data_IF_246378147975
#
_entry.id   IF_246378147975
#
_cell.length_a   1.000
_cell.length_b   1.000
_cell.length_c   1.000
_cell.angle_alpha   90.00
_cell.angle_beta   90.00
_cell.angle_gamma   90.00
#
_symmetry.space_group_name_H-M   'P 1'
#
loop_
_entity.id
_entity.type
_entity.pdbx_description
1 polymer ?
#
# COMPACT_ATOMS: atom_id res chain seq x y z
N UNK A 1 -14.90 -27.51 -45.52
CA UNK A 1 -14.57 -29.04 -45.66
C UNK A 1 -14.53 -29.78 -44.21
N UNK A 2 -15.46 -30.13 -43.69
CA UNK A 2 -16.18 -31.20 -43.44
C UNK A 2 -15.53 -32.09 -42.30
N UNK A 3 -15.94 -31.66 -41.16
CA UNK A 3 -16.21 -32.31 -39.87
C UNK A 3 -17.04 -33.90 -40.33
N UNK A 4 -16.46 -34.67 -38.89
CA UNK A 4 -16.80 -36.29 -38.74
C UNK A 4 -16.13 -37.43 -39.00
N UNK A 5 -15.58 -38.01 -38.13
CA UNK A 5 -15.91 -40.17 -38.21
C UNK A 5 -14.23 -40.20 -37.61
N UNK A 6 -14.61 -40.02 -36.45
CA UNK A 6 -13.97 -41.94 -36.00
C UNK A 6 -14.89 -42.02 -34.60
N UNK A 7 -15.63 -42.69 -34.91
CA UNK A 7 -16.12 -44.02 -33.84
C UNK A 7 -15.72 -44.95 -33.62
N UNK A 8 -15.66 -45.63 -33.18
CA UNK A 8 -15.84 -47.16 -32.67
C UNK A 8 -14.99 -48.41 -32.80
N UNK A 9 -14.80 -49.18 -31.58
CA UNK A 9 -14.69 -50.58 -31.71
C UNK A 9 -13.29 -50.80 -31.08
N UNK A 10 -13.51 -51.98 -29.89
CA UNK A 10 -12.29 -52.65 -29.03
C UNK A 10 -12.87 -53.04 -27.71
N UNK A 11 -14.03 -53.83 -27.43
CA UNK A 11 -14.26 -53.94 -26.23
C UNK A 11 -13.31 -55.23 -25.79
N UNK A 12 -12.43 -55.38 -24.63
CA UNK A 12 -11.93 -56.50 -23.85
C UNK A 12 -11.40 -56.56 -22.55
N UNK A 13 -12.13 -57.03 -21.82
CA UNK A 13 -12.30 -57.36 -20.54
C UNK A 13 -10.77 -57.67 -20.30
N UNK A 14 -10.27 -57.46 -19.13
CA UNK A 14 -9.69 -58.02 -17.87
C UNK A 14 -9.18 -57.51 -17.10
N UNK A 15 -9.62 -58.24 -15.88
CA UNK A 15 -9.27 -57.78 -14.68
C UNK A 15 -7.91 -57.78 -13.37
N UNK A 16 -7.88 -56.75 -12.99
CA UNK A 16 -7.39 -56.91 -11.80
C UNK A 16 -6.35 -55.34 -10.76
N UNK A 17 -6.51 -55.05 -9.52
CA UNK A 17 -5.68 -54.44 -9.09
C UNK A 17 -6.22 -52.81 -8.92
N UNK A 18 -6.99 -52.84 -7.43
CA UNK A 18 -7.10 -52.08 -7.18
C UNK A 18 -5.94 -50.77 -6.47
N UNK A 19 -5.39 -50.08 -7.67
CA UNK A 19 -4.81 -48.86 -6.76
C UNK A 19 -5.04 -47.30 -7.08
N UNK A 20 -5.70 -46.99 -6.24
CA UNK A 20 -6.89 -45.53 -6.33
C UNK A 20 -5.20 -44.65 -6.17
N UNK A 21 -4.98 -43.95 -7.42
CA UNK A 21 -4.61 -42.76 -7.24
C UNK A 21 -5.07 -41.58 -6.34
N UNK A 22 -4.08 -41.44 -4.74
CA UNK A 22 -5.02 -40.65 -4.08
C UNK A 22 -4.53 -39.46 -5.07
N UNK A 23 -5.52 -38.66 -5.35
CA UNK A 23 -5.90 -36.90 -5.71
C UNK A 23 -5.62 -36.18 -4.55
N UNK A 24 -4.55 -36.68 -3.94
CA UNK A 24 -3.75 -35.14 -2.88
C UNK A 24 -3.21 -34.57 -3.41
N UNK A 25 -3.62 -33.61 -4.53
CA UNK A 25 -3.08 -32.44 -5.06
C UNK A 25 -3.51 -31.54 -5.50
N UNK A 26 -4.70 -30.57 -4.39
CA UNK A 26 -5.01 -29.36 -4.50
C UNK A 26 -5.54 -28.39 -3.21
N UNK A 27 -5.11 -29.39 -2.20
CA UNK A 27 -6.06 -28.69 -0.58
C UNK A 27 -4.68 -27.83 -0.13
N UNK A 28 -3.57 -27.84 -0.45
CA UNK A 28 -2.90 -27.31 0.66
C UNK A 28 -2.43 -25.70 0.96
N UNK A 29 -3.07 -25.29 -0.31
CA UNK A 29 -2.78 -23.36 -0.09
C UNK A 29 -4.39 -23.20 0.97
N UNK A 30 -4.88 -23.74 1.17
CA UNK A 30 -6.47 -23.64 1.98
C UNK A 30 -6.20 -23.53 3.48
N UNK A 31 -5.29 -24.45 4.21
CA UNK A 31 -5.14 -25.23 4.92
C UNK A 31 -4.64 -24.43 6.38
N UNK A 32 -5.45 -23.42 7.16
CA UNK A 32 -5.02 -23.79 8.53
C UNK A 32 -5.75 -24.93 9.45
N UNK A 33 -6.26 -26.16 8.88
CA UNK A 33 -6.63 -27.15 9.18
C UNK A 33 -5.69 -27.89 9.73
N UNK A 34 -5.22 -28.67 10.93
CA UNK A 34 -4.39 -30.06 11.45
C UNK A 34 -3.41 -29.21 11.96
N UNK A 35 -3.00 -27.96 11.85
CA UNK A 35 -2.26 -26.87 12.65
C UNK A 35 -2.28 -27.46 14.09
N UNK A 36 -1.59 -28.13 15.35
CA UNK A 36 -2.20 -28.48 16.17
C UNK A 36 -1.79 -27.05 17.17
N UNK A 37 -2.33 -26.98 18.71
CA UNK A 37 -2.47 -25.88 20.04
C UNK A 37 -1.39 -25.23 19.55
N UNK A 38 0.13 -25.52 19.43
CA UNK A 38 1.46 -25.37 19.60
C UNK A 38 2.18 -24.57 18.00
N UNK A 39 1.08 -24.57 16.51
CA UNK A 39 1.14 -24.68 16.14
C UNK A 39 0.51 -22.99 15.21
N UNK A 40 1.00 -22.08 14.95
CA UNK A 40 0.04 -20.45 14.60
C UNK A 40 0.28 -20.28 12.91
N UNK A 41 -0.83 -20.30 12.08
CA UNK A 41 -0.62 -20.22 10.60
C UNK A 41 -0.74 -18.77 10.82
N UNK A 42 0.55 -17.90 9.95
CA UNK A 42 0.31 -16.62 9.71
C UNK A 42 -0.22 -16.38 8.10
N UNK A 43 -1.00 -15.37 8.25
CA UNK A 43 -1.25 -15.33 6.68
C UNK A 43 -0.71 -14.12 6.19
N UNK A 44 0.17 -13.46 5.35
CA UNK A 44 0.74 -12.55 5.09
C UNK A 44 1.00 -12.08 3.48
N UNK A 45 1.27 -10.73 3.67
CA UNK A 45 1.30 -10.37 2.10
C UNK A 45 3.14 -10.39 2.29
N UNK A 46 3.81 -10.44 2.52
CA UNK A 46 5.14 -10.39 2.52
C UNK A 46 5.38 -11.19 1.95
N UNK A 47 5.15 -11.69 0.44
CA UNK A 47 6.44 -12.57 -0.28
C UNK A 47 7.25 -12.27 -0.35
N UNK A 48 7.99 -13.29 -1.09
CA UNK A 48 9.76 -13.11 -1.12
C UNK A 48 10.61 -12.42 -1.75
N UNK A 49 9.64 -11.40 -2.64
CA UNK A 49 9.97 -10.12 -3.16
C UNK A 49 9.76 -8.97 -2.70
N UNK A 50 8.73 -9.00 -1.42
CA UNK A 50 8.38 -7.81 -1.20
C UNK A 50 9.46 -7.12 -0.04
N UNK A 51 9.79 -6.22 -0.02
CA UNK A 51 10.24 -4.86 1.32
C UNK A 51 10.43 -5.65 2.65
N UNK A 52 11.05 -6.46 3.35
CA UNK A 52 11.17 -6.67 4.57
C UNK A 52 10.58 -8.52 4.73
N UNK A 53 10.41 -8.94 3.33
CA UNK A 53 10.30 -10.58 3.42
C UNK A 53 11.10 -11.25 4.28
N UNK A 54 12.69 -11.17 3.67
CA UNK A 54 13.81 -11.49 4.33
C UNK A 54 13.66 -11.41 5.94
N UNK A 55 13.88 -9.94 6.43
CA UNK A 55 13.45 -9.85 7.42
C UNK A 55 12.31 -10.44 8.40
N UNK A 56 11.60 -10.65 8.15
CA UNK A 56 10.33 -11.18 8.75
C UNK A 56 10.60 -12.65 9.07
N UNK A 57 11.30 -13.43 7.51
CA UNK A 57 10.99 -14.59 7.72
C UNK A 57 12.46 -15.18 9.20
N UNK A 58 13.46 -14.34 9.27
CA UNK A 58 14.70 -14.37 9.61
C UNK A 58 14.38 -14.07 11.10
N UNK A 59 12.83 -13.08 11.51
CA UNK A 59 12.25 -12.88 12.75
C UNK A 59 11.99 -13.73 13.69
N UNK A 60 10.71 -14.77 12.28
CA UNK A 60 10.22 -15.96 12.76
C UNK A 60 10.96 -16.89 12.88
N UNK A 61 12.41 -17.29 12.28
CA UNK A 61 13.34 -18.21 12.61
C UNK A 61 13.83 -17.94 14.30
N UNK A 62 14.24 -16.49 14.04
CA UNK A 62 14.55 -15.95 15.96
C UNK A 62 13.57 -17.00 16.97
N UNK A 63 11.76 -16.23 16.66
CA UNK A 63 11.21 -16.70 17.36
C UNK A 63 11.37 -18.20 17.93
N UNK A 64 11.47 -19.23 16.84
CA UNK A 64 11.45 -20.64 16.74
C UNK A 64 12.55 -20.90 17.35
N UNK A 65 13.55 -20.06 17.54
CA UNK A 65 14.82 -21.09 18.15
C UNK A 65 14.46 -20.39 19.72
N UNK A 66 13.79 -19.26 20.22
CA UNK A 66 14.03 -18.65 21.19
C UNK A 66 11.91 -19.24 22.45
N UNK A 67 11.11 -20.02 21.23
CA UNK A 67 9.84 -20.81 21.57
C UNK A 67 9.83 -22.59 20.93
N UNK A 68 10.79 -23.20 21.30
CA UNK A 68 11.16 -23.97 20.38
C UNK A 68 9.92 -25.51 20.38
N UNK A 69 9.05 -24.98 21.19
CA UNK A 69 7.37 -25.87 21.05
C UNK A 69 6.83 -25.08 20.68
N UNK A 70 7.01 -24.31 19.91
CA UNK A 70 5.90 -23.20 19.29
C UNK A 70 6.38 -22.94 17.64
N UNK A 71 5.45 -23.31 16.65
CA UNK A 71 5.74 -23.34 15.29
C UNK A 71 4.60 -22.20 14.78
N UNK A 72 5.20 -20.77 13.66
CA UNK A 72 4.57 -20.56 12.78
C UNK A 72 4.73 -20.50 11.65
N UNK A 73 3.67 -21.03 11.00
CA UNK A 73 3.85 -21.51 9.24
C UNK A 73 3.05 -20.57 8.78
N UNK A 74 4.19 -19.80 7.64
CA UNK A 74 3.61 -18.68 6.83
C UNK A 74 2.99 -19.40 5.42
N UNK A 75 1.61 -18.65 5.28
CA UNK A 75 0.95 -18.72 4.04
C UNK A 75 0.94 -17.24 3.58
N UNK A 76 2.11 -17.06 2.19
CA UNK A 76 1.68 -16.15 1.47
C UNK A 76 0.83 -15.87 -0.21
N UNK A 77 0.41 -15.21 -0.23
CA UNK A 77 -0.94 -14.45 -1.13
C UNK A 77 -0.60 -13.42 -1.78
N UNK A 78 0.32 -12.56 -1.38
CA UNK A 78 0.36 -11.35 -2.13
C UNK A 78 -1.35 -10.25 -2.43
N UNK A 79 -1.37 -10.11 -3.21
CA UNK A 79 -2.20 -9.43 -3.94
C UNK A 79 -3.87 -10.05 -3.31
N UNK A 80 -3.62 -11.36 -3.50
CA UNK A 80 -5.04 -12.27 -3.74
C UNK A 80 -5.20 -13.04 -2.00
N UNK A 81 -4.50 -12.26 -0.79
CA UNK A 81 -4.75 -12.51 0.84
C UNK A 81 -6.16 -12.86 0.75
N UNK A 82 -6.36 -11.41 0.71
CA UNK A 82 -7.76 -11.29 1.38
C UNK A 82 -8.83 -12.15 0.79
N UNK A 83 -8.86 -12.28 -0.51
CA UNK A 83 -10.05 -13.10 -1.11
C UNK A 83 -9.85 -14.53 -0.48
N UNK A 84 -8.51 -15.01 -0.73
CA UNK A 84 -8.02 -16.21 -0.20
C UNK A 84 -8.43 -16.67 1.62
N UNK A 85 -8.19 -15.51 2.21
CA UNK A 85 -8.41 -15.62 3.51
C UNK A 85 -10.27 -15.30 4.36
N UNK A 86 -11.12 -15.04 3.04
CA UNK A 86 -12.34 -14.65 3.01
C UNK A 86 -12.81 -16.22 2.87
N UNK A 87 -12.54 -16.92 1.82
CA UNK A 87 -12.66 -18.30 1.07
C UNK A 87 -11.80 -19.19 2.31
N UNK A 88 -11.31 -19.04 3.25
CA UNK A 88 -10.69 -19.96 3.96
C UNK A 88 -11.54 -19.90 5.22
N UNK A 89 -12.15 -18.63 5.58
CA UNK A 89 -13.30 -18.73 6.82
C UNK A 89 -14.74 -19.08 6.49
N UNK A 90 -14.82 -19.16 5.28
CA UNK A 90 -16.17 -19.39 4.78
C UNK A 90 -16.15 -21.29 5.01
N UNK A 91 -15.23 -21.99 4.99
CA UNK A 91 -14.60 -23.65 5.15
C UNK A 91 -14.49 -23.53 6.55
N UNK A 92 -14.27 -22.63 7.35
CA UNK A 92 -13.98 -22.37 9.01
C UNK A 92 -12.47 -22.81 9.15
N UNK A 93 -11.65 -22.41 7.65
CA UNK A 93 -9.74 -23.01 7.72
C UNK A 93 -9.37 -21.94 7.61
N UNK A 94 -9.49 -20.63 8.69
CA UNK A 94 -8.85 -19.33 8.04
C UNK A 94 -7.55 -19.31 8.96
N UNK A 95 -6.57 -18.97 8.62
CA UNK A 95 -5.73 -18.66 9.54
C UNK A 95 -5.53 -17.70 10.86
N UNK A 96 -4.69 -18.31 11.45
CA UNK A 96 -4.84 -17.89 12.98
C UNK A 96 -4.88 -15.99 13.23
N UNK A 97 -3.57 -15.51 12.52
CA UNK A 97 -2.97 -14.12 11.96
C UNK A 97 -3.09 -13.73 10.51
N UNK A 98 -3.80 -12.44 10.33
CA UNK A 98 -3.56 -12.16 9.41
C UNK A 98 -2.92 -10.66 9.45
N UNK A 99 -1.50 -10.79 8.27
CA UNK A 99 -0.61 -9.53 8.16
C UNK A 99 -0.64 -8.90 6.71
N UNK A 100 -1.77 -8.21 6.72
CA UNK A 100 -2.43 -6.77 5.53
C UNK A 100 -2.82 -5.91 6.26
N UNK A 101 -3.03 -5.00 5.06
CA UNK A 101 -3.14 -3.28 5.64
C UNK A 101 -4.66 -3.41 5.34
N UNK A 102 -4.83 -2.39 5.62
CA UNK A 102 -6.56 -1.39 5.94
C UNK A 102 -6.47 -1.25 4.77
N UNK A 103 -7.32 -1.56 4.12
CA UNK A 103 -8.09 -1.13 2.58
C UNK A 103 -9.47 -1.43 2.06
N UNK A 104 -10.42 -0.77 1.25
CA UNK A 104 -11.44 -1.33 1.30
C UNK A 104 -11.93 -2.76 1.49
N UNK A 105 -11.01 -3.99 1.04
CA UNK A 105 -11.60 -5.03 1.27
C UNK A 105 -11.71 -5.79 2.46
N UNK A 106 -11.08 -4.76 3.73
CA UNK A 106 -10.26 -5.53 5.02
C UNK A 106 -10.91 -4.57 5.83
N UNK A 107 -11.84 -3.28 5.30
CA UNK A 107 -12.10 -2.45 6.22
C UNK A 107 -13.76 -2.96 7.38
N UNK A 108 -14.06 -3.81 6.20
CA UNK A 108 -15.53 -4.54 7.34
C UNK A 108 -15.50 -5.85 7.83
N UNK A 109 -14.04 -5.86 7.87
CA UNK A 109 -13.54 -7.49 8.66
C UNK A 109 -13.92 -7.69 9.89
N UNK A 110 -13.79 -6.99 10.80
CA UNK A 110 -14.15 -6.71 12.15
C UNK A 110 -15.64 -6.34 12.30
N UNK A 111 -16.25 -5.91 11.72
CA UNK A 111 -17.65 -5.76 11.51
C UNK A 111 -18.32 -7.50 11.27
N UNK A 112 -17.79 -7.73 10.03
CA UNK A 112 -18.90 -9.26 9.71
C UNK A 112 -17.89 -10.34 10.47
N UNK A 113 -17.46 -9.42 11.75
CA UNK A 113 -16.87 -11.05 12.46
C UNK A 113 -15.30 -11.74 11.71
N UNK A 114 -14.74 -11.64 10.77
CA UNK A 114 -13.92 -12.22 10.20
C UNK A 114 -12.50 -12.00 10.68
N UNK A 115 -12.38 -10.79 11.32
CA UNK A 115 -11.23 -11.14 12.58
C UNK A 115 -12.40 -10.07 13.50
N UNK A 116 -11.30 -10.23 15.20
CA UNK A 116 -11.59 -9.68 16.44
C UNK A 116 -11.48 -8.06 16.71
N UNK A 117 -12.38 -7.73 17.41
CA UNK A 117 -11.43 -6.40 18.20
C UNK A 117 -10.65 -6.93 19.06
N UNK A 118 -9.23 -6.23 18.89
CA UNK A 118 -8.10 -6.38 19.82
C UNK A 118 -7.47 -5.51 20.39
N UNK A 119 -8.64 -4.59 20.89
CA UNK A 119 -8.27 -3.67 21.89
C UNK A 119 -8.01 -4.25 23.14
N UNK A 120 -8.96 -5.28 23.89
CA UNK A 120 -8.78 -5.89 25.03
C UNK A 120 -7.58 -6.56 24.86
N UNK A 121 -7.08 -7.43 24.07
CA UNK A 121 -5.65 -7.59 23.95
C UNK A 121 -4.36 -6.47 24.61
N UNK A 122 -4.90 -5.86 23.36
CA UNK A 122 -3.68 -4.45 23.31
C UNK A 122 -3.75 -4.05 24.83
N UNK A 123 -4.95 -3.87 25.42
CA UNK A 123 -4.79 -3.35 27.13
C UNK A 123 -3.91 -4.37 28.02
N UNK A 124 -4.27 -5.54 27.77
CA UNK A 124 -3.85 -6.52 28.93
C UNK A 124 -2.53 -7.18 28.52
N UNK A 125 -2.21 -6.98 27.10
CA UNK A 125 -0.60 -7.09 26.80
C UNK A 125 0.21 -6.34 27.07
N UNK A 126 -0.32 -5.06 27.17
CA UNK A 126 0.22 -3.33 27.27
C UNK A 126 1.28 -2.90 26.20
N UNK A 127 0.54 -3.39 25.22
CA UNK A 127 1.38 -3.00 23.91
C UNK A 127 1.15 -1.81 23.01
N UNK A 128 0.09 -1.47 24.00
CA UNK A 128 -0.15 0.18 23.72
C UNK A 128 0.64 1.35 23.44
N UNK A 129 1.32 0.88 24.76
CA UNK A 129 2.60 1.91 25.03
C UNK A 129 3.77 1.81 23.51
N UNK A 130 3.88 1.01 22.95
CA UNK A 130 4.85 0.45 21.99
C UNK A 130 4.32 1.63 20.48
N UNK A 131 3.08 1.88 20.60
CA UNK A 131 2.94 1.77 18.89
C UNK A 131 2.00 3.34 19.46
N UNK A 132 2.21 4.05 17.97
CA UNK A 132 1.88 5.30 17.99
C UNK A 132 0.89 5.53 18.46
N UNK A 133 0.42 6.60 18.54
CA UNK A 133 -1.24 7.29 19.14
C UNK A 133 -1.92 7.42 17.88
N UNK A 134 -1.23 8.26 16.60
CA UNK A 134 -1.53 8.37 15.42
C UNK A 134 -2.30 6.60 14.54
N UNK A 135 -1.29 6.07 14.92
CA UNK A 135 -1.72 4.63 13.80
C UNK A 135 -2.75 3.86 15.34
N UNK A 136 -3.11 4.19 16.31
CA UNK A 136 -3.88 3.18 17.25
C UNK A 136 -5.29 4.06 16.58
N UNK A 137 -5.25 5.62 16.28
CA UNK A 137 -6.28 6.11 15.74
C UNK A 137 -7.23 5.49 14.42
N UNK A 138 -6.11 5.96 13.44
CA UNK A 138 -6.17 5.01 12.25
C UNK A 138 -7.05 3.49 11.91
N UNK A 139 -6.65 3.05 13.41
CA UNK A 139 -6.67 1.35 13.14
C UNK A 139 -8.32 1.42 13.95
N UNK A 140 -8.17 1.96 14.68
CA UNK A 140 -9.49 2.27 15.68
C UNK A 140 -10.85 3.02 14.49
N UNK A 141 -12.13 2.02 14.65
CA UNK A 141 -12.99 1.94 13.79
C UNK A 141 -14.08 3.07 14.77
N UNK A 142 -15.02 3.40 14.22
CA UNK A 142 -16.58 4.49 14.42
C UNK A 142 -16.89 3.87 15.74
N UNK A 143 -17.27 2.66 15.98
CA UNK A 143 -17.47 2.20 16.69
C UNK A 143 -16.50 1.91 18.56
N UNK A 144 -15.04 2.71 18.14
CA UNK A 144 -14.21 2.22 19.34
C UNK A 144 -13.15 0.93 19.18
N UNK A 145 -13.71 0.42 18.33
CA UNK A 145 -12.89 -1.14 18.28
C UNK A 145 -11.92 -0.95 17.76
N UNK A 146 -10.70 -1.42 18.23
CA UNK A 146 -9.34 -1.72 17.23
C UNK A 146 -9.48 -2.71 16.26
N UNK A 147 -9.23 -2.76 15.11
CA UNK A 147 -9.11 -3.60 14.11
C UNK A 147 -7.80 -4.87 13.90
N UNK A 148 -6.82 -4.46 14.31
CA UNK A 148 -5.57 -4.88 14.27
C UNK A 148 -4.46 -4.73 15.09
N UNK A 149 -3.33 -5.01 15.71
CA UNK A 149 -2.26 -4.44 16.04
C UNK A 149 -1.13 -3.58 14.76
N UNK A 150 -1.45 -2.38 15.12
CA UNK A 150 -0.76 -1.31 14.12
C UNK A 150 1.21 -1.86 13.93
N UNK A 151 1.60 -2.09 12.59
CA UNK A 151 2.59 -2.29 12.97
C UNK A 151 3.86 -2.05 11.44
N UNK A 152 3.40 -1.85 10.31
CA UNK A 152 4.09 -0.97 9.27
C UNK A 152 3.43 0.34 9.14
N UNK A 153 3.91 1.79 9.08
CA UNK A 153 3.34 2.82 8.13
C UNK A 153 3.80 2.88 7.25
N UNK A 154 3.49 4.19 6.37
CA UNK A 154 4.27 4.72 5.28
C UNK A 154 4.48 5.88 5.08
N UNK A 155 5.73 6.62 4.87
CA UNK A 155 5.83 8.03 3.96
C UNK A 155 5.47 7.84 2.64
N UNK A 156 4.59 8.84 1.90
CA UNK A 156 4.82 8.62 0.69
C UNK A 156 5.75 10.21 0.09
N UNK A 157 6.71 10.55 0.04
CA UNK A 157 7.32 11.32 -0.53
C UNK A 157 7.38 11.44 -2.38
N UNK A 158 8.06 12.79 -2.22
CA UNK A 158 8.10 12.81 -3.92
C UNK A 158 9.88 12.58 -4.18
N UNK A 159 10.37 12.09 -5.50
CA UNK A 159 11.32 11.28 -5.12
C UNK A 159 11.90 12.33 -6.65
N UNK A 160 13.08 13.16 -6.51
CA UNK A 160 13.63 14.11 -7.63
C UNK A 160 14.97 13.32 -7.83
N UNK A 161 14.97 13.02 -9.06
CA UNK A 161 16.58 12.92 -9.85
C UNK A 161 17.14 14.13 -10.36
N UNK A 162 18.23 14.63 -9.23
CA UNK A 162 18.84 15.41 -9.84
C UNK A 162 20.13 15.83 -10.60
N UNK A 163 20.31 15.10 -11.20
CA UNK A 163 20.83 14.76 -12.45
C UNK A 163 20.05 14.82 -13.56
N UNK A 164 18.91 14.51 -13.79
CA UNK A 164 18.27 14.85 -15.01
C UNK A 164 17.57 16.33 -14.77
N UNK A 165 17.39 16.69 -13.59
CA UNK A 165 17.00 18.08 -13.46
C UNK A 165 18.14 19.28 -13.86
N UNK A 166 19.13 19.07 -13.63
CA UNK A 166 20.33 19.68 -14.18
C UNK A 166 20.99 19.79 -15.18
N UNK A 167 20.71 17.91 -15.66
CA UNK A 167 20.86 18.15 -17.43
C UNK A 167 19.86 19.03 -18.15
N UNK A 168 18.63 19.50 -18.17
CA UNK A 168 17.67 19.99 -18.25
C UNK A 168 18.03 21.76 -17.60
N UNK A 169 18.45 22.07 -16.94
CA UNK A 169 18.98 23.00 -16.74
C UNK A 169 18.06 23.85 -15.73
N UNK A 170 17.55 23.11 -14.70
CA UNK A 170 16.38 23.02 -13.67
C UNK A 170 17.91 23.10 -12.36
N UNK A 171 17.98 23.99 -11.80
CA UNK A 171 18.90 24.33 -10.44
C UNK A 171 18.60 23.78 -9.15
N UNK A 172 17.72 23.68 -8.97
CA UNK A 172 16.99 22.96 -7.52
C UNK A 172 15.36 22.25 -8.06
N UNK A 173 14.92 21.98 -6.57
CA UNK A 173 14.13 21.07 -6.39
C UNK A 173 12.96 21.62 -6.76
N UNK A 174 11.87 21.74 -7.52
CA UNK A 174 10.80 22.56 -7.47
C UNK A 174 9.44 22.18 -6.21
N UNK A 175 9.37 23.38 -5.73
CA UNK A 175 8.77 23.60 -4.73
C UNK A 175 7.16 24.58 -4.95
N UNK A 176 7.10 25.10 -6.35
CA UNK A 176 5.89 25.62 -6.96
C UNK A 176 5.65 25.07 -7.91
N UNK A 177 4.31 25.33 -8.43
CA UNK A 177 3.95 24.77 -9.59
C UNK A 177 4.19 25.54 -10.78
N UNK A 178 4.35 26.89 -10.56
CA UNK A 178 5.15 27.60 -11.53
C UNK A 178 6.53 26.98 -12.23
N UNK A 179 7.01 26.67 -10.89
CA UNK A 179 8.50 25.84 -10.89
C UNK A 179 8.45 24.48 -11.81
N UNK A 180 7.61 23.67 -10.90
CA UNK A 180 7.37 22.50 -11.70
C UNK A 180 7.47 22.52 -13.17
N UNK A 181 5.91 23.24 -13.43
CA UNK A 181 5.71 23.46 -14.93
C UNK A 181 6.65 23.63 -15.92
N UNK A 182 8.12 24.62 -15.09
CA UNK A 182 8.57 25.42 -15.52
C UNK A 182 10.26 23.83 -15.98
N UNK A 183 10.06 23.57 -14.85
CA UNK A 183 10.94 22.27 -14.80
C UNK A 183 10.19 21.23 -16.28
N UNK A 184 9.36 21.05 -16.00
CA UNK A 184 8.66 19.90 -17.02
C UNK A 184 8.94 20.51 -18.80
N UNK A 185 8.89 21.67 -18.91
CA UNK A 185 9.20 22.26 -20.30
C UNK A 185 10.84 21.90 -20.41
N UNK A 186 11.53 22.40 -19.72
CA UNK A 186 12.89 21.96 -19.90
C UNK A 186 13.26 20.46 -20.48
N UNK A 187 12.80 19.38 -19.22
CA UNK A 187 12.52 18.36 -19.58
C UNK A 187 12.37 17.53 -20.52
N UNK A 188 11.29 18.12 -20.76
CA UNK A 188 10.58 17.21 -22.36
C UNK A 188 11.23 17.72 -23.47
N UNK A 189 12.04 19.41 -23.71
CA UNK A 189 12.78 19.93 -24.10
C UNK A 189 14.12 18.88 -24.56
N UNK A 190 14.40 18.23 -23.50
CA UNK A 190 15.59 17.15 -23.64
C UNK A 190 15.43 15.64 -23.88
N UNK A 191 14.10 15.53 -24.31
CA UNK A 191 13.37 14.09 -24.15
C UNK A 191 13.29 13.60 -22.69
N UNK A 192 13.63 13.84 -21.61
CA UNK A 192 13.48 13.63 -20.14
C UNK A 192 11.67 13.62 -20.04
N UNK A 193 11.18 12.86 -19.65
CA UNK A 193 9.92 12.47 -18.54
C UNK A 193 10.01 13.33 -17.29
N UNK A 194 9.05 14.23 -17.18
CA UNK A 194 8.64 14.97 -16.10
C UNK A 194 8.75 14.06 -14.86
N UNK A 195 7.42 13.81 -14.65
CA UNK A 195 6.77 13.10 -13.50
C UNK A 195 6.09 12.39 -14.29
N UNK A 196 6.63 10.57 -13.67
CA UNK A 196 6.09 9.35 -13.95
C UNK A 196 5.03 9.58 -13.22
N UNK A 197 3.72 8.19 -13.69
CA UNK A 197 3.23 7.80 -13.07
C UNK A 197 2.39 7.15 -13.30
N UNK A 198 1.47 6.17 -12.45
CA UNK A 198 0.30 4.95 -13.15
C UNK A 198 -0.48 5.29 -12.86
N UNK A 199 -1.12 6.09 -13.81
CA UNK A 199 -2.62 6.71 -14.25
C UNK A 199 -3.71 5.74 -14.52
N UNK A 200 -3.27 4.34 -14.25
CA UNK A 200 -4.40 3.37 -14.77
C UNK A 200 -4.74 2.85 -12.97
N UNK A 201 -3.70 3.11 -11.91
CA UNK A 201 -3.72 2.23 -10.91
C UNK A 201 -3.72 3.02 -9.64
N UNK A 202 -3.37 2.40 -8.43
CA UNK A 202 -3.66 3.10 -7.44
C UNK A 202 -2.91 4.01 -7.28
N UNK A 203 -1.23 4.14 -8.37
CA UNK A 203 -0.38 4.95 -7.89
C UNK A 203 -0.97 6.27 -8.17
N UNK A 204 -1.89 5.96 -9.27
CA UNK A 204 -2.39 7.63 -10.20
C UNK A 204 -3.53 7.90 -9.07
N UNK A 205 -3.99 7.39 -8.28
CA UNK A 205 -5.35 7.88 -6.86
C UNK A 205 -4.26 8.47 -5.86
N UNK A 206 -3.43 7.56 -5.87
CA UNK A 206 -2.53 8.74 -4.85
C UNK A 206 -1.98 9.91 -5.09
N UNK A 207 -1.05 9.98 -6.25
CA UNK A 207 -0.90 11.43 -6.63
C UNK A 207 -1.74 12.25 -6.95
N UNK A 208 -3.20 11.94 -7.50
CA UNK A 208 -4.56 12.36 -7.81
C UNK A 208 -5.05 13.09 -6.22
N UNK A 209 -4.95 12.53 -5.16
CA UNK A 209 -5.27 12.88 -3.96
C UNK A 209 -4.37 13.70 -3.56
N UNK A 210 -2.93 13.30 -3.90
CA UNK A 210 -2.07 14.31 -2.87
C UNK A 210 -2.26 15.69 -2.97
N UNK A 211 -2.35 15.77 -4.95
CA UNK A 211 -2.62 17.27 -5.59
C UNK A 211 -3.78 18.20 -4.93
N UNK A 212 -4.84 17.32 -5.03
CA UNK A 212 -5.95 17.72 -4.66
C UNK A 212 -6.05 18.26 -3.12
N UNK A 213 -5.50 17.73 -2.03
CA UNK A 213 -5.41 18.02 -0.62
C UNK A 213 -4.30 19.17 -0.58
N UNK A 214 -3.67 19.77 -1.33
CA UNK A 214 -3.05 21.10 -1.80
C UNK A 214 -3.59 22.46 -0.99
N UNK A 215 -5.29 22.16 -1.50
CA UNK A 215 -6.11 22.87 -0.74
C UNK A 215 -7.22 22.44 -0.25
N UNK A 216 -6.98 21.26 0.87
CA UNK A 216 -7.70 20.49 1.59
C UNK A 216 -7.14 20.72 3.13
N UNK A 217 -7.98 21.17 4.07
CA UNK A 217 -7.41 20.67 5.41
C UNK A 217 -7.57 19.10 5.70
N UNK A 218 -7.39 18.79 6.72
CA UNK A 218 -7.13 17.35 6.74
C UNK A 218 -8.60 16.70 7.08
N UNK A 219 -9.40 17.36 7.29
CA UNK A 219 -11.04 17.38 7.71
C UNK A 219 -11.65 17.37 6.33
N UNK A 220 -11.57 18.42 5.92
CA UNK A 220 -12.01 18.36 4.36
C UNK A 220 -11.63 17.17 3.61
N UNK A 221 -10.76 17.11 3.63
CA UNK A 221 -9.90 15.58 2.84
C UNK A 221 -10.67 14.12 3.32
N UNK A 222 -10.69 14.15 4.51
CA UNK A 222 -11.40 12.92 5.18
C UNK A 222 -13.24 12.98 4.97
N UNK A 223 -13.70 14.03 4.84
CA UNK A 223 -15.09 14.38 4.60
C UNK A 223 -15.22 14.31 2.91
N UNK A 224 -14.31 14.73 2.23
CA UNK A 224 -14.45 14.39 0.53
C UNK A 224 -14.44 12.79 0.06
N UNK A 225 -13.52 12.35 0.75
CA UNK A 225 -12.90 10.75 0.73
C UNK A 225 -13.76 10.08 1.48
N UNK A 226 -14.50 9.96 2.31
CA UNK A 226 -15.56 9.39 2.99
C UNK A 226 -17.03 9.39 2.27
N UNK A 227 -17.02 10.36 1.66
CA UNK A 227 -18.72 10.86 1.07
C UNK A 227 -18.68 11.14 0.20
N UNK A 228 -17.70 11.19 -0.93
CA UNK A 228 -18.00 11.61 -2.32
C UNK A 228 -18.03 13.15 -2.71
N UNK A 229 -18.02 13.86 -1.81
CA UNK A 229 -18.20 15.03 -2.14
C UNK A 229 -17.03 16.06 -2.44
N UNK A 230 -16.95 15.88 -3.93
CA UNK A 230 -15.50 17.14 -4.32
C UNK A 230 -16.37 18.25 -4.93
N UNK A 231 -17.27 18.61 -4.17
CA UNK A 231 -18.14 20.21 -4.72
C UNK A 231 -17.84 21.40 -3.75
N UNK A 232 -16.79 21.04 -2.70
CA UNK A 232 -16.55 22.22 -2.14
C UNK A 232 -15.33 23.31 -2.82
N UNK A 233 -14.92 24.20 -2.30
CA UNK A 233 -14.20 24.88 -3.45
C UNK A 233 -12.84 24.56 -2.85
N UNK A 234 -12.43 24.14 -2.05
CA UNK A 234 -10.79 23.29 -2.21
C UNK A 234 -10.67 21.67 -3.16
N UNK A 235 -11.92 21.07 -3.36
CA UNK A 235 -11.74 19.93 -3.67
C UNK A 235 -11.62 20.93 -5.32
N UNK A 236 -12.76 21.18 -5.75
CA UNK A 236 -12.53 22.24 -7.05
C UNK A 236 -11.12 22.79 -7.57
N UNK A 237 -10.82 23.96 -6.58
CA UNK A 237 -9.09 24.18 -7.00
C UNK A 237 -8.26 23.44 -6.81
N UNK A 238 -8.45 22.01 -6.26
CA UNK A 238 -7.21 21.12 -6.48
C UNK A 238 -7.45 20.38 -7.63
N UNK A 239 -8.78 19.93 -8.10
CA UNK A 239 -8.87 19.10 -9.49
C UNK A 239 -8.51 20.18 -10.43
N UNK A 240 -8.77 21.62 -10.31
CA UNK A 240 -8.37 22.68 -11.59
C UNK A 240 -6.47 22.52 -11.28
N UNK A 241 -6.41 22.29 -10.52
CA UNK A 241 -4.74 22.30 -10.32
C UNK A 241 -4.08 21.17 -10.74
N UNK A 242 -4.68 20.27 -10.49
CA UNK A 242 -4.17 18.75 -11.28
C UNK A 242 -4.43 18.88 -13.18
N UNK A 243 -5.63 19.45 -13.59
CA UNK A 243 -5.69 19.57 -14.54
C UNK A 243 -4.93 20.72 -15.44
N UNK A 244 -4.69 21.66 -14.70
CA UNK A 244 -3.57 22.32 -15.47
C UNK A 244 -2.35 21.58 -15.25
N UNK A 245 -1.59 20.81 -13.78
CA UNK A 245 -0.55 20.89 -14.44
C UNK A 245 -0.50 19.44 -16.19
N UNK A 246 -1.56 18.52 -15.34
CA UNK A 246 -2.04 17.72 -16.69
C UNK A 246 -1.48 18.30 -17.83
N UNK A 247 -2.37 19.47 -18.39
CA UNK A 247 -2.57 19.85 -19.59
C UNK A 247 -1.56 20.94 -19.87
N UNK A 248 -0.17 20.69 -19.14
CA UNK A 248 1.14 21.76 -19.24
C UNK A 248 1.86 20.71 -19.36
N UNK A 249 1.70 19.38 -19.67
CA UNK A 249 2.55 18.07 -19.77
C UNK A 249 3.15 18.16 -18.98
N UNK A 250 2.98 18.09 -17.51
CA UNK A 250 4.04 17.96 -16.21
C UNK A 250 4.08 15.82 -15.99
N UNK A 251 3.06 15.43 -16.34
CA UNK A 251 2.64 13.88 -16.57
C UNK A 251 3.55 13.28 -17.64
N UNK A 252 4.13 11.84 -17.71
CA UNK A 252 4.28 11.04 -18.13
C UNK A 252 2.72 10.63 -19.73
N UNK A 253 3.63 11.19 -20.80
CA UNK A 253 2.43 10.60 -21.60
C UNK A 253 1.93 9.74 -21.70
N UNK A 254 0.49 9.18 -21.82
CA UNK A 254 -0.94 8.11 -22.04
C UNK A 254 -0.26 7.58 -20.40
N UNK A 255 -0.16 8.53 -19.34
CA UNK A 255 -0.67 8.19 -18.11
C UNK A 255 -1.33 7.55 -18.00
N UNK A 256 -3.09 8.11 -18.18
CA UNK A 256 -3.91 7.17 -17.80
C UNK A 256 -3.92 5.91 -18.10
N UNK A 257 -2.81 4.91 -18.49
CA UNK A 257 -2.81 3.66 -19.45
C UNK A 257 -1.55 3.09 -18.81
N UNK A 258 -0.45 3.87 -17.57
CA UNK A 258 0.52 3.53 -17.39
C UNK A 258 0.36 2.77 -16.18
N UNK A 259 0.67 1.28 -15.74
CA UNK A 259 0.79 0.76 -14.17
C UNK A 259 1.87 1.51 -13.20
N UNK A 260 1.56 0.85 -11.81
CA UNK A 260 2.97 1.37 -10.90
C UNK A 260 4.29 0.38 -11.86
N UNK A 261 4.33 -0.59 -11.85
CA UNK A 261 4.97 -1.33 -12.33
C UNK A 261 5.96 -0.59 -13.94
N UNK A 262 5.35 0.43 -14.53
CA UNK A 262 6.01 0.83 -15.61
C UNK A 262 6.29 2.05 -15.13
N UNK A 263 6.10 3.05 -13.78
CA UNK A 263 6.32 3.98 -13.01
C UNK A 263 7.69 3.66 -12.18
N UNK A 264 7.45 2.54 -11.62
CA UNK A 264 8.85 2.63 -10.96
C UNK A 264 9.95 2.21 -11.97
N UNK A 265 9.99 1.66 -12.99
CA UNK A 265 10.27 1.02 -14.05
C UNK A 265 11.25 2.36 -15.01
N UNK A 266 10.22 3.48 -15.07
CA UNK A 266 10.62 4.93 -15.53
C UNK A 266 11.59 5.27 -14.71
N UNK A 267 11.56 5.50 -13.23
CA UNK A 267 12.40 6.00 -12.50
C UNK A 267 13.35 5.26 -12.22
N UNK A 268 13.55 3.98 -11.93
CA UNK A 268 14.44 3.54 -11.34
C UNK A 268 15.60 2.93 -12.89
N UNK A 269 15.31 3.22 -13.90
CA UNK A 269 16.04 3.33 -15.36
C UNK A 269 16.76 4.28 -15.75
N UNK A 270 16.30 5.76 -14.72
CA UNK A 270 16.83 7.40 -15.13
C UNK A 270 16.27 7.99 -16.22
N UNK A 271 14.85 7.18 -16.22
CA UNK A 271 14.12 8.06 -18.34
C UNK A 271 13.40 8.89 -16.90
N UNK A 272 13.13 8.87 -16.47
CA UNK A 272 11.68 9.92 -15.79
C UNK A 272 12.51 10.75 -14.52
N UNK A 273 12.32 12.34 -14.28
CA UNK A 273 13.09 12.82 -13.63
C UNK A 273 12.42 12.91 -11.79
N UNK A 274 11.01 12.49 -11.65
CA UNK A 274 10.39 12.97 -10.36
C UNK A 274 9.20 11.84 -10.52
N UNK A 275 9.24 10.94 -9.31
CA UNK A 275 8.18 10.30 -8.86
C UNK A 275 7.64 10.40 -7.25
N UNK A 276 6.22 9.88 -7.49
CA UNK A 276 5.40 9.92 -5.95
C UNK A 276 5.59 8.67 -5.40
N UNK A 277 6.04 8.01 -4.64
CA UNK A 277 5.95 7.03 -4.27
C UNK A 277 6.24 6.35 -3.09
N UNK A 278 5.75 5.50 -2.42
CA UNK A 278 5.83 4.67 -0.97
C UNK A 278 7.71 4.73 -0.26
N UNK A 279 7.44 4.72 0.70
CA UNK A 279 9.05 4.46 1.43
C UNK A 279 10.08 3.29 1.11
N UNK A 280 8.89 2.61 1.12
CA UNK A 280 9.40 0.84 0.55
C UNK A 280 9.65 0.56 -0.87
N UNK A 281 8.96 1.62 -1.99
CA UNK A 281 9.52 1.74 -3.41
C UNK A 281 10.47 1.97 -3.29
N UNK A 282 11.19 3.83 -2.85
CA UNK A 282 12.13 3.90 -2.37
C UNK A 282 13.50 3.01 -1.66
N UNK A 283 13.24 2.29 -1.27
CA UNK A 283 14.14 1.67 -0.62
C UNK A 283 15.11 0.76 -1.92
N UNK A 284 14.40 0.47 -2.78
CA UNK A 284 14.26 -0.48 -4.12
C UNK A 284 15.25 -0.19 -5.05
N UNK A 285 15.36 0.96 -5.08
CA UNK A 285 15.78 2.17 -6.00
C UNK A 285 16.90 2.14 -5.83
N UNK A 286 17.83 1.55 -7.34
CA UNK A 286 19.08 1.16 -7.87
C UNK A 286 20.09 2.59 -7.34
N UNK A 287 20.91 2.08 -6.64
CA UNK A 287 22.23 2.82 -5.99
C UNK A 287 22.49 4.12 -7.24
N UNK A 288 22.53 3.67 -8.82
CA UNK A 288 23.08 4.40 -9.40
C UNK A 288 22.17 5.63 -9.23
N UNK A 289 20.74 5.36 -9.58
CA UNK A 289 19.98 6.40 -9.52
C UNK A 289 20.06 7.07 -7.94
N UNK A 290 19.93 6.55 -7.38
CA UNK A 290 19.97 6.98 -5.45
C UNK A 290 20.85 8.12 -5.40
N UNK A 291 22.35 7.56 -5.54
CA UNK A 291 23.00 8.62 -5.73
C UNK A 291 22.91 10.28 -6.23
N UNK A 292 22.17 10.16 -7.24
CA UNK A 292 21.32 11.39 -8.21
C UNK A 292 20.23 12.13 -7.50
N UNK A 293 19.65 11.58 -6.12
CA UNK A 293 18.06 11.35 -6.46
C UNK A 293 18.22 11.99 -4.69
N UNK A 294 17.34 13.21 -4.21
CA UNK A 294 16.38 13.77 -3.04
C UNK A 294 15.39 13.05 -2.99
N UNK A 295 14.55 14.08 -2.15
CA UNK A 295 13.17 13.45 -1.85
C UNK A 295 12.44 14.50 -1.37
N UNK A 296 11.46 15.20 -1.26
CA UNK A 296 10.57 16.61 -0.67
C UNK A 296 9.30 16.29 -1.00
N UNK A 297 8.42 17.12 -1.10
CA UNK A 297 6.67 16.91 -0.97
C UNK A 297 6.61 17.28 -2.24
N UNK A 298 5.07 17.29 -2.83
CA UNK A 298 4.64 17.83 -4.12
C UNK A 298 4.66 19.15 -4.23
N UNK A 299 4.62 19.65 -5.15
CA UNK A 299 4.78 21.34 -5.09
C UNK A 299 3.46 21.97 -4.95
N UNK A 300 3.68 23.46 -4.08
CA UNK A 300 2.56 24.10 -4.04
C UNK A 300 1.99 24.48 -5.25
N UNK A 301 0.45 24.93 -5.33
CA UNK A 301 -0.38 26.27 -6.03
C UNK A 301 0.06 27.44 -5.24
N UNK A 302 -0.45 28.42 -6.16
CA UNK A 302 -0.88 29.73 -5.54
C UNK A 302 -2.10 29.60 -4.31
N UNK A 303 -2.42 29.97 -3.56
CA UNK A 303 -3.58 30.31 -2.72
C UNK A 303 -3.97 28.75 -1.69
N UNK A 304 -2.77 27.76 -1.96
CA UNK A 304 -2.74 26.31 -1.30
C UNK A 304 -2.93 26.76 0.39
N UNK A 305 -3.81 25.92 0.89
CA UNK A 305 -4.04 26.50 2.05
C UNK A 305 -2.79 25.14 2.98
N UNK A 306 -1.93 24.33 2.44
CA UNK A 306 -0.99 23.59 2.87
C UNK A 306 0.16 24.71 3.06
N UNK A 307 1.04 24.83 4.04
CA UNK A 307 1.93 26.01 4.29
C UNK A 307 3.30 25.05 3.96
N UNK A 308 3.62 24.01 2.56
CA UNK A 308 4.42 23.16 2.45
C UNK A 308 4.60 22.57 1.11
N UNK A 309 4.97 21.69 0.37
CA UNK A 309 4.94 20.85 -0.54
C UNK A 309 4.25 19.68 0.70
N UNK A 310 2.88 19.01 -0.35
CA UNK A 310 2.73 17.99 0.26
C UNK A 310 3.25 16.48 0.22
N UNK A 311 2.84 15.95 1.14
CA UNK A 311 3.56 13.72 1.31
C UNK A 311 2.23 13.45 1.78
N UNK A 312 1.88 12.46 1.39
CA UNK A 312 1.05 11.46 2.09
C UNK A 312 1.64 10.97 3.13
N UNK A 313 1.19 10.20 4.11
CA UNK A 313 1.46 9.91 5.11
C UNK A 313 0.07 8.80 5.92
N UNK A 314 0.35 7.38 6.14
CA UNK A 314 -0.42 6.86 6.56
C UNK A 314 0.15 5.53 8.12
N UNK A 315 -0.55 5.05 8.54
CA UNK A 315 0.21 4.11 9.66
C UNK A 315 -0.86 2.81 9.08
N UNK A 316 -1.57 2.91 8.47
CA UNK A 316 -2.57 1.24 7.79
C UNK A 316 -2.40 0.76 6.52
N UNK A 317 -0.46 0.59 6.14
CA UNK A 317 0.35 -0.53 5.77
C UNK A 317 -0.09 -1.20 6.04
N UNK A 318 0.68 -2.25 7.08
CA UNK A 318 0.10 -3.64 7.43
C UNK A 318 0.29 -3.63 8.88
N UNK A 319 -0.74 -4.59 9.12
CA UNK A 319 -0.92 -5.03 10.96
C UNK A 319 -1.32 -6.48 10.98
N UNK A 320 -1.33 -6.37 12.27
CA UNK A 320 -1.66 -8.18 12.59
C UNK A 320 -3.29 -8.24 12.90
N UNK A 321 -3.95 -8.56 12.08
CA UNK A 321 -5.05 -9.03 12.70
C UNK A 321 -5.26 -10.50 12.83
N UNK A 322 -5.98 -10.82 14.38
CA UNK A 322 -6.29 -12.10 14.95
C UNK A 322 -7.82 -12.32 14.13
N UNK A 323 -7.80 -13.91 13.94
CA UNK A 323 -9.41 -14.40 13.46
C UNK A 323 -9.61 -15.04 14.58
N UNK A 324 -10.71 -15.61 14.32
CA UNK A 324 -11.87 -15.83 15.00
C UNK A 324 -11.21 -17.72 15.56
N UNK A 325 -10.06 -18.03 14.85
CA UNK A 325 -9.36 -19.61 15.00
C UNK A 325 -8.51 -19.33 15.89
N UNK A 326 -8.09 -17.71 16.14
CA UNK A 326 -6.38 -17.25 16.46
C UNK A 326 -6.72 -17.14 18.02
N UNK A 327 -7.94 -16.75 18.05
CA UNK A 327 -8.47 -16.46 19.74
C UNK A 327 -8.62 -17.72 20.63
N UNK A 328 -8.86 -19.16 19.79
CA UNK A 328 -8.24 -20.51 20.79
C UNK A 328 -6.90 -20.84 21.16
N UNK A 329 -6.16 -20.05 20.20
CA UNK A 329 -4.92 -20.23 20.53
C UNK A 329 -4.09 -18.79 20.97
N UNK A 330 -4.25 -17.59 21.78
CA UNK A 330 -4.24 -16.84 22.37
C UNK A 330 -3.25 -16.44 22.78
N UNK A 331 -3.01 -17.70 23.46
CA UNK A 331 -1.31 -17.01 24.42
C UNK A 331 -0.02 -17.23 23.26
N UNK A 332 -0.75 -18.32 22.17
CA UNK A 332 0.90 -18.56 21.36
C UNK A 332 0.56 -16.81 20.60
N UNK A 333 -0.30 -16.42 19.90
CA UNK A 333 -0.68 -14.95 19.34
C UNK A 333 -0.11 -14.36 20.50
N UNK A 334 -0.32 -13.92 21.72
CA UNK A 334 0.62 -13.15 22.71
C UNK A 334 2.10 -13.07 22.17
N UNK A 335 2.55 -14.79 22.39
CA UNK A 335 4.24 -14.69 22.67
C UNK A 335 5.10 -14.46 21.47
N UNK A 336 3.80 -14.89 19.95
CA UNK A 336 4.45 -14.28 19.01
C UNK A 336 4.05 -13.03 18.71
N UNK A 337 3.51 -11.88 19.08
CA UNK A 337 3.38 -11.17 18.74
C UNK A 337 4.11 -10.24 19.71
N UNK A 338 4.39 -10.63 21.23
CA UNK A 338 5.39 -10.02 21.81
C UNK A 338 6.71 -9.69 21.27
N UNK A 339 7.08 -10.45 20.52
CA UNK A 339 8.61 -11.25 20.03
C UNK A 339 8.58 -10.12 19.24
N UNK A 340 7.70 -9.67 17.83
CA UNK A 340 7.23 -9.05 16.95
C UNK A 340 7.71 -7.72 17.30
N UNK A 341 6.89 -6.50 18.48
CA UNK A 341 7.16 -5.42 18.78
C UNK A 341 7.80 -5.25 20.04
N UNK A 342 8.97 -6.06 19.88
CA UNK A 342 10.61 -5.97 20.92
C UNK A 342 11.11 -5.02 19.95
N UNK A 343 11.99 -3.96 20.96
CA UNK A 343 12.94 -3.13 19.78
C UNK A 343 13.70 -3.65 19.10
N UNK A 344 14.43 -4.58 19.29
CA UNK A 344 15.22 -5.45 18.67
C UNK A 344 14.58 -5.89 17.28
N UNK A 345 13.88 -6.40 17.15
CA UNK A 345 12.92 -6.97 16.46
C UNK A 345 12.05 -5.75 15.34
N UNK A 346 12.08 -4.62 15.93
CA UNK A 346 11.30 -3.52 15.26
C UNK A 346 12.48 -2.74 14.34
N UNK A 347 13.54 -2.51 14.90
CA UNK A 347 14.93 -1.61 14.69
C UNK A 347 15.10 -2.91 13.47
N UNK A 348 14.95 -4.17 13.35
CA UNK A 348 15.66 -4.23 11.95
C UNK A 348 14.83 -4.27 10.75
N UNK A 349 13.14 -4.34 11.23
CA UNK A 349 12.31 -3.84 10.21
C UNK A 349 13.60 -2.42 9.40
N UNK A 350 13.33 -1.26 9.85
CA UNK A 350 14.06 -0.48 9.74
C UNK A 350 15.18 -0.04 9.49
N UNK A 351 16.19 -1.06 9.78
CA UNK A 351 17.86 -0.87 9.38
C UNK A 351 17.70 -1.60 7.56
N UNK A 352 17.35 -2.78 8.35
CA UNK A 352 17.66 -3.74 7.17
C UNK A 352 16.57 -3.84 5.92
N UNK A 353 15.60 -3.28 5.82
CA UNK A 353 14.51 -3.50 5.11
C UNK A 353 13.91 -2.20 4.44
N UNK A 354 14.44 -0.83 5.21
CA UNK A 354 13.92 0.29 5.26
C UNK A 354 12.22 0.64 5.36
N UNK A 355 11.94 0.00 6.45
CA UNK A 355 10.18 -0.12 6.67
C UNK A 355 10.03 1.17 7.88
N UNK A 356 8.51 2.38 7.41
CA UNK A 356 8.44 2.87 8.12
C UNK A 356 7.43 2.08 9.12
N UNK A 357 7.52 1.93 10.59
CA UNK A 357 7.07 1.59 11.35
C UNK A 357 5.93 2.01 11.97
N UNK A 358 4.72 2.01 12.48
CA UNK A 358 3.78 2.12 13.25
C UNK A 358 3.96 2.41 14.94
N UNK A 359 4.97 1.10 15.10
CA UNK A 359 5.80 1.17 16.21
C UNK A 359 6.70 2.23 17.02
N UNK A 360 6.82 2.97 18.31
CA UNK A 360 7.72 3.87 18.70
C UNK A 360 9.03 3.36 18.33
N UNK A 361 9.96 3.59 17.90
CA UNK A 361 11.65 3.73 17.82
C UNK A 361 12.31 4.57 17.91
N UNK A 362 13.41 4.42 18.56
CA UNK A 362 14.61 5.34 18.82
C UNK A 362 15.09 5.60 17.16
N UNK A 363 15.15 7.04 16.72
CA UNK A 363 15.74 7.04 14.84
C UNK A 363 16.80 6.58 14.80
N UNK A 364 16.66 5.71 13.84
CA UNK A 364 18.04 4.44 14.06
C UNK A 364 18.24 4.92 12.27
N UNK A 365 19.35 4.69 11.99
CA UNK A 365 20.11 5.10 10.59
C UNK A 365 19.97 4.16 9.63
N UNK A 366 18.68 4.03 8.90
CA UNK A 366 18.73 2.86 7.84
C UNK A 366 19.84 3.35 6.59
N UNK A 367 19.73 1.72 6.12
CA UNK A 367 20.98 1.77 4.75
C UNK A 367 20.45 2.43 3.63
N UNK A 368 18.97 2.90 3.48
CA UNK A 368 18.48 3.10 2.40
C UNK A 368 18.57 5.15 2.34
N UNK A 369 19.07 5.22 1.57
CA UNK A 369 19.81 6.69 1.44
C UNK A 369 17.87 8.17 1.44
N UNK A 370 17.55 7.65 0.35
CA UNK A 370 15.65 7.81 0.24
C UNK A 370 15.14 8.04 1.11
N UNK A 371 15.35 6.92 1.75
CA UNK A 371 14.30 6.33 2.93
C UNK A 371 14.84 7.16 4.31
N UNK A 372 15.73 7.27 4.09
CA UNK A 372 16.54 7.90 5.44
C UNK A 372 16.24 9.53 5.71
N UNK A 373 16.43 9.83 4.22
CA UNK A 373 16.14 11.53 3.34
C UNK A 373 14.40 11.46 4.10
N UNK A 374 13.54 10.63 3.53
CA UNK A 374 11.79 10.85 3.92
C UNK A 374 11.66 10.53 5.12
N UNK A 375 12.32 10.34 6.06
CA UNK A 375 12.05 10.23 7.21
C UNK A 375 12.71 11.46 8.00
N UNK A 376 13.59 12.38 7.73
CA UNK A 376 14.26 13.78 7.66
C UNK A 376 13.34 14.97 7.37
N UNK A 377 12.46 14.64 6.39
CA UNK A 377 10.80 15.83 5.73
C UNK A 377 11.01 16.69 7.21
N UNK A 378 9.99 16.06 7.96
CA UNK A 378 9.85 16.58 9.03
C UNK A 378 8.49 18.01 8.61
N UNK A 379 8.79 18.97 9.62
CA UNK A 379 8.13 20.04 9.34
C UNK A 379 8.50 21.24 7.68
N UNK A 380 9.37 20.11 6.67
CA UNK A 380 9.73 20.74 5.32
C UNK A 380 8.44 20.31 4.29
N UNK A 381 7.38 19.25 4.69
CA UNK A 381 6.12 19.01 4.11
C UNK A 381 5.22 18.60 5.01
N UNK A 382 3.61 19.10 4.38
CA UNK A 382 2.28 18.92 4.95
C UNK A 382 2.30 17.87 4.87
N UNK A 383 1.76 17.03 6.00
CA UNK A 383 1.35 15.70 6.01
C UNK A 383 0.29 15.80 5.41
N UNK A 384 -0.33 15.34 4.43
CA UNK A 384 -1.90 14.79 4.08
C UNK A 384 -1.95 13.46 4.29
N UNK A 385 -3.74 13.53 4.27
CA UNK A 385 -3.78 11.96 4.67
C UNK A 385 -4.06 11.14 3.23
N UNK A 386 -3.98 9.76 3.10
CA UNK A 386 -4.08 8.64 2.61
C UNK A 386 -5.53 8.21 2.38
N UNK A 387 -5.90 8.28 1.09
CA UNK A 387 -7.57 8.31 1.01
C UNK A 387 -7.97 7.04 1.13
N UNK A 388 -7.55 5.67 1.17
CA UNK A 388 -8.05 4.40 1.39
C UNK A 388 -8.99 4.08 2.28
N UNK A 389 -8.02 4.53 3.50
CA UNK A 389 -9.06 4.28 4.62
C UNK A 389 -10.22 4.95 5.23
N UNK A 390 -10.64 5.79 4.53
CA UNK A 390 -11.88 6.75 4.45
C UNK A 390 -12.42 6.55 2.59
N UNK A 391 -12.16 5.99 2.14
CA UNK A 391 -12.79 5.54 0.48
C UNK A 391 -14.17 4.16 0.93
N UNK A 392 -15.24 4.22 0.79
CA UNK A 392 -16.35 3.30 0.43
C UNK A 392 -15.65 2.10 0.07
N UNK A 393 -15.48 0.74 0.52
CA UNK A 393 -14.96 -0.56 -0.32
C UNK A 393 -15.38 -0.53 -2.18
N UNK A 394 -16.98 -0.19 -2.11
CA UNK A 394 -17.56 -0.37 -3.26
C UNK A 394 -16.87 1.13 -4.23
N UNK A 395 -16.52 1.99 -3.58
CA UNK A 395 -16.52 3.17 -4.69
C UNK A 395 -15.10 3.52 -4.46
N UNK A 396 -14.20 2.22 -4.25
CA UNK A 396 -12.28 2.26 -4.34
C UNK A 396 -11.68 2.14 -5.96
N UNK A 397 -12.53 1.20 -6.32
CA UNK A 397 -12.12 0.82 -7.96
C UNK A 397 -13.02 1.82 -8.90
N UNK A 398 -14.37 2.18 -8.66
CA UNK A 398 -14.73 2.86 -9.12
C UNK A 398 -14.08 4.36 -9.39
N UNK A 399 -13.43 4.82 -8.17
CA UNK A 399 -12.54 5.82 -7.88
C UNK A 399 -11.07 6.00 -8.66
N UNK A 400 -10.49 4.24 -8.99
CA UNK A 400 -9.61 4.23 -9.46
C UNK A 400 -9.73 4.69 -11.02
N UNK A 401 -10.50 4.28 -11.53
CA UNK A 401 -11.23 4.33 -13.12
C UNK A 401 -11.44 5.59 -13.06
N UNK A 402 -12.38 6.53 -12.32
CA UNK A 402 -12.20 8.37 -12.48
C UNK A 402 -11.19 8.83 -12.58
N UNK A 403 -9.78 8.11 -11.86
CA UNK A 403 -8.36 8.82 -11.75
C UNK A 403 -7.72 8.74 -12.88
N UNK A 404 -7.79 7.62 -13.54
CA UNK A 404 -7.66 7.04 -15.22
C UNK A 404 -8.23 8.36 -16.03
N UNK A 405 -9.61 8.69 -16.25
CA UNK A 405 -10.32 9.31 -16.48
C UNK A 405 -9.42 10.71 -16.38
N UNK A 406 -8.98 11.53 -15.03
CA UNK A 406 -8.29 12.44 -15.06
C UNK A 406 -7.01 12.85 -15.77
N UNK A 407 -6.57 11.86 -15.73
CA UNK A 407 -4.97 12.11 -16.35
C UNK A 407 -5.13 11.32 -18.20
N UNK A 408 -6.62 11.84 -18.37
CA UNK A 408 -7.22 11.81 -20.07
C UNK A 408 -6.37 13.14 -20.59
N UNK A 409 -6.05 13.33 -21.51
CA UNK A 409 -6.01 14.87 -22.22
C UNK A 409 -7.28 15.33 -22.45
N UNK A 410 -7.17 16.33 -22.32
CA UNK A 410 -8.49 17.48 -22.74
C UNK A 410 -9.42 17.11 -21.96
N UNK A 411 -9.45 16.00 -20.96
CA UNK A 411 -10.71 16.10 -19.62
C UNK A 411 -10.67 17.44 -18.70
N UNK A 412 -12.10 17.74 -18.80
CA UNK A 412 -11.92 19.50 -17.77
C UNK A 412 -12.51 19.04 -16.63
N UNK A 413 -11.95 20.08 -15.57
CA UNK A 413 -11.70 20.30 -13.87
C UNK A 413 -13.47 19.55 -14.06
N UNK A 414 -14.32 20.02 -14.74
CA UNK A 414 -15.93 19.58 -14.29
C UNK A 414 -16.42 18.46 -14.26
N UNK A 415 -15.62 17.34 -15.57
CA UNK A 415 -15.73 16.14 -15.72
C UNK A 415 -15.04 15.40 -14.87
N UNK A 416 -13.89 15.90 -14.62
CA UNK A 416 -12.89 14.92 -13.89
C UNK A 416 -14.10 14.94 -12.07
N UNK A 417 -13.87 16.05 -11.46
CA UNK A 417 -14.84 16.06 -10.34
C UNK A 417 -16.26 15.18 -10.54
N UNK A 418 -16.89 15.17 -11.68
CA UNK A 418 -18.26 14.45 -11.91
C UNK A 418 -17.53 12.78 -11.71
N UNK A 419 -16.77 12.57 -12.06
CA UNK A 419 -15.67 11.07 -12.34
C UNK A 419 -16.43 10.97 -10.93
N UNK A 420 -14.77 11.58 -10.55
CA UNK A 420 -14.67 11.37 -9.20
C UNK A 420 -16.20 11.32 -8.32
N UNK A 421 -17.10 11.87 -8.48
CA UNK A 421 -18.55 12.15 -7.44
C UNK A 421 -19.53 10.76 -7.77
N UNK A 422 -19.32 10.89 -9.32
CA UNK A 422 -20.14 9.90 -9.65
C UNK A 422 -19.41 7.96 -8.83
N UNK A 423 -18.56 7.63 -8.53
CA UNK A 423 -17.52 6.77 -8.54
C UNK A 423 -18.50 6.50 -7.13
N UNK A 424 -18.70 7.09 -6.44
CA UNK A 424 -19.40 6.88 -5.00
C UNK A 424 -20.79 6.18 -4.56
N UNK A 425 -21.71 7.16 -6.52
CA UNK A 425 -22.94 6.50 -6.71
C UNK A 425 -23.36 5.21 -7.11
N UNK A 426 -21.80 4.99 -7.50
CA UNK A 426 -21.98 3.28 -8.22
C UNK A 426 -21.93 2.42 -6.87
N UNK A 427 -21.77 2.90 -5.90
CA UNK A 427 -21.12 1.86 -4.77
C UNK A 427 -22.21 1.48 -3.89
#
# INVERSE_FOLDING_TARGET
MSRRRFLAAGSGLAAAGALAPSLTGCGSALAGDGAGPDTLVVHTQLGTTAAGSETYLSAVADFHRENPGLTVKNLVNGDDLAQVYETSRLARKEADIVMVNLYDKTLAWTDVGATVDVKPYLDDWGLGKSILPEALREWTDAKGRLRAFPYFGTNWPVAYNTRLLERAGVGAVPTTSDELISAARKLRARGIMPVTIGGEDWTGQKLLAQIIQTYLTADEAVHAYTTGDFSTRGAREGIEYFTTLRDAGVFSDKAQGLTSDSMFTQYNTGRAAVESAESSALAQVPAQVVKHSTVGGFPLAPGAVQPHPTALRTYTLIAFWISPNGTRKIDAVEKFLRFMYRPDTVSRFITEAGRDMAVRSPALATRFPLVAAASRLGDRVSQVVLPDVYVPPTANQPLITATSTAFTPGTSAARVRAALEAAYRSA
#
